data_IF_571021243415
#
_entry.id   IF_571021243415
#
_cell.length_a   1.000
_cell.length_b   1.000
_cell.length_c   1.000
_cell.angle_alpha   90.00
_cell.angle_beta   90.00
_cell.angle_gamma   90.00
#
_symmetry.space_group_name_H-M   'P 1'
#
loop_
_entity.id
_entity.type
_entity.pdbx_description
1 polymer ?
#
# COMPACT_ATOMS: atom_id res chain seq x y z
N UNK A 1 -5.57 18.16 -79.45
CA UNK A 1 -4.09 18.45 -78.63
C UNK A 1 -4.60 19.31 -77.51
N UNK A 2 -5.01 18.33 -76.86
CA UNK A 2 -5.67 19.06 -75.47
C UNK A 2 -6.17 17.77 -74.44
N UNK A 3 -5.48 16.89 -74.10
CA UNK A 3 -5.85 15.73 -73.90
C UNK A 3 -4.76 15.18 -72.65
N UNK A 4 -3.69 15.99 -72.47
CA UNK A 4 -2.19 15.23 -71.66
C UNK A 4 -1.68 16.15 -70.81
N UNK A 5 -2.35 17.41 -70.44
CA UNK A 5 -2.21 18.48 -69.28
C UNK A 5 -2.61 18.85 -68.33
N UNK A 6 -3.87 17.53 -67.58
CA UNK A 6 -4.25 17.53 -66.59
C UNK A 6 -3.72 16.39 -66.00
N UNK A 7 -2.91 16.09 -65.84
CA UNK A 7 -2.35 14.76 -64.65
C UNK A 7 -0.90 14.95 -63.83
N UNK A 8 -0.53 16.70 -63.95
CA UNK A 8 0.07 17.22 -63.29
C UNK A 8 -0.29 17.75 -61.96
N UNK A 9 -1.46 17.91 -61.72
CA UNK A 9 -2.23 18.85 -60.73
C UNK A 9 -2.63 17.68 -59.49
N UNK A 10 -1.97 16.65 -59.51
CA UNK A 10 -2.03 16.08 -58.04
C UNK A 10 -0.33 15.64 -57.23
N UNK A 11 -0.65 16.92 -56.24
CA UNK A 11 0.60 16.46 -55.57
C UNK A 11 0.48 15.48 -55.25
N UNK A 12 1.60 13.98 -55.40
CA UNK A 12 1.83 13.07 -55.04
C UNK A 12 1.97 12.96 -53.48
N UNK A 13 0.96 12.69 -52.87
CA UNK A 13 0.79 12.84 -51.24
C UNK A 13 2.36 11.89 -50.54
N UNK A 14 3.49 12.32 -50.94
CA UNK A 14 4.18 12.16 -49.79
C UNK A 14 4.01 11.84 -48.38
N UNK A 15 3.71 10.16 -48.22
CA UNK A 15 3.31 9.40 -47.05
C UNK A 15 4.62 9.60 -46.01
N UNK A 16 4.91 10.94 -45.18
CA UNK A 16 6.22 10.58 -44.65
C UNK A 16 5.58 9.62 -44.27
N UNK A 17 6.04 8.61 -44.08
CA UNK A 17 5.92 7.10 -43.56
C UNK A 17 7.04 7.46 -41.96
N UNK A 18 6.43 8.28 -41.34
CA UNK A 18 7.19 8.72 -39.80
C UNK A 18 7.53 7.20 -39.35
N UNK A 19 9.15 6.84 -39.40
CA UNK A 19 9.71 5.41 -39.19
C UNK A 19 10.03 5.81 -37.78
N UNK A 20 9.52 5.75 -37.14
CA UNK A 20 9.54 5.46 -35.12
C UNK A 20 10.55 4.86 -35.04
N UNK A 21 11.51 5.02 -34.72
CA UNK A 21 12.35 3.48 -34.28
C UNK A 21 12.37 3.83 -32.92
N UNK A 22 11.78 3.14 -32.01
CA UNK A 22 11.27 3.19 -30.72
C UNK A 22 12.56 1.97 -30.57
N UNK A 23 14.02 2.25 -29.95
CA UNK A 23 14.38 1.25 -29.39
C UNK A 23 13.45 0.84 -28.41
N UNK A 24 13.45 -0.78 -28.35
CA UNK A 24 12.95 -1.13 -27.13
C UNK A 24 12.89 -0.81 -25.41
N UNK A 25 11.72 -0.61 -24.91
CA UNK A 25 12.43 0.29 -23.45
C UNK A 25 13.36 -0.53 -22.68
N UNK A 26 14.05 -0.24 -21.78
CA UNK A 26 14.89 -1.09 -21.00
C UNK A 26 13.70 -2.30 -20.15
N UNK A 27 14.02 -3.30 -19.97
CA UNK A 27 13.08 -4.14 -19.01
C UNK A 27 12.67 -3.24 -17.17
N UNK A 28 11.96 -3.80 -16.65
CA UNK A 28 11.30 -2.82 -15.76
C UNK A 28 11.77 -3.92 -14.64
N UNK A 29 12.75 -3.38 -13.33
CA UNK A 29 13.02 -3.65 -12.47
C UNK A 29 13.42 -2.55 -11.33
N UNK A 30 12.08 -1.86 -11.16
CA UNK A 30 11.89 -1.61 -10.16
C UNK A 30 11.49 -2.00 -8.74
N UNK A 31 12.08 -1.38 -7.75
CA UNK A 31 12.17 -2.47 -6.10
C UNK A 31 10.86 -2.38 -5.56
N UNK A 32 10.48 -2.92 -4.76
CA UNK A 32 9.62 -3.08 -3.99
C UNK A 32 9.67 -4.37 -3.10
N UNK A 33 8.98 -4.08 -1.98
CA UNK A 33 9.33 -4.85 -0.38
C UNK A 33 8.10 -4.84 -0.04
N UNK A 34 7.60 -6.21 0.09
CA UNK A 34 6.56 -6.76 0.89
C UNK A 34 6.67 -6.96 2.23
N UNK A 35 6.38 -5.71 3.38
CA UNK A 35 6.73 -5.78 4.67
C UNK A 35 5.87 -6.69 5.56
N UNK A 36 6.39 -7.66 6.38
CA UNK A 36 5.85 -8.22 7.28
C UNK A 36 6.26 -8.03 8.60
N UNK A 37 5.59 -9.20 9.46
CA UNK A 37 5.84 -9.29 11.18
C UNK A 37 7.41 -9.27 11.18
N UNK A 38 8.18 -9.52 10.56
CA UNK A 38 9.35 -10.53 10.71
C UNK A 38 10.63 -9.36 9.88
N UNK A 39 10.09 -8.53 9.45
CA UNK A 39 11.18 -7.11 8.96
C UNK A 39 10.59 -6.13 9.26
N UNK A 40 9.78 -5.75 9.30
CA UNK A 40 8.73 -4.08 9.41
C UNK A 40 9.01 -3.23 10.31
N UNK A 41 9.63 -4.23 11.45
CA UNK A 41 10.46 -3.05 12.39
C UNK A 41 12.23 -2.64 12.44
N UNK A 42 12.55 -3.14 11.14
CA UNK A 42 14.12 -3.12 10.60
C UNK A 42 14.08 -1.90 9.94
N UNK A 43 12.91 -2.14 9.05
CA UNK A 43 12.21 -1.05 7.97
C UNK A 43 12.26 0.57 8.73
N UNK A 44 10.75 0.32 9.45
CA UNK A 44 10.07 1.34 9.99
C UNK A 44 10.07 1.35 11.14
N UNK A 45 10.71 0.66 12.17
CA UNK A 45 10.24 0.45 13.18
C UNK A 45 10.67 1.75 14.18
N UNK A 46 11.31 2.42 13.69
CA UNK A 46 12.01 3.98 14.16
C UNK A 46 11.28 5.16 14.00
N UNK A 47 10.53 4.79 12.85
CA UNK A 47 9.44 5.32 11.91
C UNK A 47 8.28 6.53 13.34
N UNK A 48 7.94 7.77 13.51
CA UNK A 48 6.36 8.14 13.89
C UNK A 48 5.25 7.24 13.48
N UNK A 49 5.16 6.83 12.06
CA UNK A 49 3.90 6.46 11.49
C UNK A 49 3.76 4.63 12.04
N UNK A 50 4.96 4.27 12.18
CA UNK A 50 4.78 2.47 12.92
C UNK A 50 4.37 3.14 14.42
N UNK A 51 5.39 4.02 15.15
CA UNK A 51 4.57 3.79 16.81
C UNK A 51 3.72 4.06 17.23
N UNK A 52 2.69 5.16 15.86
CA UNK A 52 1.39 5.64 16.15
C UNK A 52 0.52 4.80 15.72
N UNK A 53 0.92 3.78 14.37
CA UNK A 53 -0.29 3.09 13.76
C UNK A 53 -0.10 2.14 13.54
N UNK A 54 1.32 1.36 13.83
CA UNK A 54 1.35 -0.33 13.98
C UNK A 54 1.59 -0.91 14.79
N UNK A 55 2.20 -0.26 15.64
CA UNK A 55 2.59 -0.67 17.10
C UNK A 55 1.31 -1.16 17.79
N UNK A 56 1.39 -2.76 18.42
CA UNK A 56 0.50 -3.21 19.01
C UNK A 56 -0.76 -4.09 17.70
N UNK A 57 -0.79 -3.52 16.58
CA UNK A 57 -1.40 -3.77 15.59
C UNK A 57 -0.63 -5.69 15.15
N UNK A 58 -1.99 -6.35 14.21
CA UNK A 58 -1.18 -7.43 13.24
C UNK A 58 -1.13 -7.14 12.09
N UNK A 59 0.08 -7.57 11.97
CA UNK A 59 0.62 -7.01 10.30
C UNK A 59 1.03 -8.21 9.31
N UNK A 60 0.78 -7.86 8.20
CA UNK A 60 1.23 -9.52 7.17
C UNK A 60 1.47 -8.72 5.63
N UNK A 61 2.53 -9.72 4.84
CA UNK A 61 3.04 -9.04 3.67
C UNK A 61 1.48 -8.93 2.59
N UNK A 62 1.62 -8.25 2.11
CA UNK A 62 0.50 -7.71 0.69
C UNK A 62 0.72 -8.70 0.04
N UNK A 63 -0.46 -8.84 -0.64
CA UNK A 63 -0.12 -9.26 -2.23
C UNK A 63 -0.34 -8.62 -3.15
N UNK A 64 0.60 -9.47 -4.06
CA UNK A 64 0.72 -8.35 -5.37
C UNK A 64 0.57 -9.42 -6.64
N UNK A 65 0.23 -8.72 -7.73
CA UNK A 65 -0.21 -9.06 -9.62
C UNK A 65 0.83 -8.43 -10.21
N UNK A 66 1.80 -8.86 -10.75
CA UNK A 66 2.72 -7.74 -11.76
C UNK A 66 2.62 -8.38 -13.39
N UNK A 67 2.08 -7.31 -13.81
CA UNK A 67 1.82 -7.21 -15.62
C UNK A 67 3.18 -6.43 -16.02
N UNK A 68 4.62 -6.59 -16.80
CA UNK A 68 4.93 -5.92 -17.41
C UNK A 68 5.82 -4.92 -16.66
N UNK A 69 5.18 -3.90 -16.73
CA UNK A 69 5.77 -2.93 -15.55
C UNK A 69 4.81 -1.89 -14.75
N UNK A 70 3.57 -2.48 -14.61
CA UNK A 70 2.48 -2.35 -13.74
C UNK A 70 2.54 -3.67 -12.30
N UNK A 71 2.05 -2.58 -11.35
CA UNK A 71 2.23 -3.46 -10.24
C UNK A 71 0.87 -3.22 -9.23
N UNK A 72 0.28 -4.32 -8.94
CA UNK A 72 -0.98 -4.21 -8.10
C UNK A 72 -0.86 -4.72 -6.50
N UNK A 73 -0.65 -4.02 -5.57
CA UNK A 73 -0.75 -4.73 -4.56
C UNK A 73 -1.84 -4.37 -3.58
N UNK A 74 -1.91 -5.18 -2.68
CA UNK A 74 -3.54 -5.45 -2.24
C UNK A 74 -3.33 -6.37 -0.70
N UNK A 75 -4.79 -6.16 0.27
CA UNK A 75 -4.87 -7.00 1.20
C UNK A 75 -6.44 -7.34 0.91
N UNK A 76 -6.76 -8.56 1.92
CA UNK A 76 -7.85 -9.57 1.69
C UNK A 76 -8.72 -8.79 2.51
N UNK A 77 -8.62 -8.16 3.74
CA UNK A 77 -9.53 -7.99 4.18
C UNK A 77 -8.56 -7.19 5.36
N UNK A 78 -7.45 -6.55 5.51
CA UNK A 78 -7.21 -5.96 6.14
C UNK A 78 -6.63 -4.65 5.15
N UNK A 79 -6.46 -3.43 6.12
CA UNK A 79 -6.23 -2.45 5.63
C UNK A 79 -4.29 -2.03 4.57
N UNK A 80 -4.59 -1.78 3.58
CA UNK A 80 -3.27 -1.72 2.87
C UNK A 80 -2.72 -0.58 3.02
N UNK A 81 -1.40 -0.23 3.51
CA UNK A 81 -0.28 0.90 3.88
C UNK A 81 0.81 0.75 2.82
N UNK A 82 0.96 1.71 1.94
CA UNK A 82 1.77 1.71 1.07
C UNK A 82 2.96 3.16 1.27
N UNK A 83 4.00 3.14 1.07
CA UNK A 83 5.71 4.03 1.39
C UNK A 83 6.29 4.22 0.72
N UNK A 84 6.75 5.56 0.46
CA UNK A 84 8.38 5.50 -0.03
C UNK A 84 9.44 5.00 0.68
N UNK A 85 10.78 5.18 0.12
CA UNK A 85 11.66 4.82 1.16
C UNK A 85 12.11 6.34 2.09
N UNK A 86 11.45 7.59 1.88
CA UNK A 86 11.22 8.51 2.76
C UNK A 86 10.08 8.87 3.46
N UNK A 87 9.05 7.58 3.17
CA UNK A 87 8.23 7.45 4.44
C UNK A 87 7.97 7.31 4.92
N UNK A 88 10.10 6.93 5.66
CA UNK A 88 10.00 6.70 7.42
C UNK A 88 10.75 7.93 8.09
N UNK A 89 10.66 9.01 6.94
CA UNK A 89 11.26 10.10 7.60
C UNK A 89 10.05 10.97 7.84
N UNK A 90 10.01 12.24 8.76
CA UNK A 90 9.07 12.96 8.75
C UNK A 90 8.52 13.97 7.58
N UNK A 91 9.12 14.07 6.96
CA UNK A 91 9.27 14.68 5.41
C UNK A 91 8.94 13.52 4.17
N UNK A 92 8.38 12.11 4.41
CA UNK A 92 7.85 11.00 4.02
C UNK A 92 6.67 10.95 3.14
N UNK A 93 6.31 10.13 2.14
CA UNK A 93 4.79 10.16 1.98
C UNK A 93 4.31 8.59 2.65
N UNK A 94 3.31 8.02 3.18
CA UNK A 94 2.79 7.16 3.81
C UNK A 94 1.12 7.38 2.97
N UNK A 95 0.89 6.10 2.62
CA UNK A 95 -0.84 6.18 2.69
C UNK A 95 -1.70 5.13 2.88
N UNK A 96 -2.53 5.27 4.04
CA UNK A 96 -3.45 3.90 4.17
C UNK A 96 -4.42 4.13 2.90
N UNK A 97 -4.87 2.61 2.67
CA UNK A 97 -5.55 2.74 1.76
C UNK A 97 -6.89 2.07 1.81
N UNK A 98 -6.87 1.06 3.29
CA UNK A 98 -7.81 0.65 3.54
C UNK A 98 -7.95 -0.76 2.58
N UNK A 99 -8.89 -1.15 2.81
CA UNK A 99 -9.04 -2.20 1.96
C UNK A 99 -9.19 -2.31 0.41
N UNK A 100 -8.54 -1.03 -0.30
CA UNK A 100 -8.27 -1.06 -1.68
C UNK A 100 -6.89 -1.28 -1.90
N UNK A 101 -6.84 -1.47 -3.05
CA UNK A 101 -5.59 -2.08 -4.31
C UNK A 101 -4.65 -0.75 -4.32
N UNK A 102 -3.19 -0.71 -3.93
CA UNK A 102 -2.38 0.18 -4.77
C UNK A 102 -2.27 0.14 -6.61
N UNK A 103 -2.07 0.75 -7.18
CA UNK A 103 -1.65 0.41 -8.40
C UNK A 103 -0.15 1.28 -9.10
N UNK A 104 0.68 1.06 -9.44
CA UNK A 104 2.15 1.76 -9.41
C UNK A 104 2.43 1.43 -10.77
N UNK A 105 3.32 1.84 -11.71
CA UNK A 105 3.58 1.98 -12.80
C UNK A 105 5.27 2.47 -12.85
N UNK A 106 5.93 1.33 -13.28
CA UNK A 106 7.68 1.28 -13.24
C UNK A 106 8.08 2.20 -14.33
N UNK A 107 8.67 2.93 -14.31
CA UNK A 107 9.17 3.63 -15.60
C UNK A 107 10.21 3.08 -15.69
N UNK A 108 10.75 2.27 -17.12
CA UNK A 108 11.99 1.58 -17.13
C UNK A 108 13.06 2.26 -18.01
N UNK A 109 12.84 3.51 -17.78
CA UNK A 109 14.00 4.74 -18.47
C UNK A 109 14.60 4.69 -17.02
N UNK A 110 14.13 5.50 -16.03
CA UNK A 110 14.66 5.52 -14.13
C UNK A 110 14.31 4.70 -13.24
N UNK A 111 13.49 3.57 -13.60
CA UNK A 111 13.36 2.62 -12.76
C UNK A 111 13.01 3.36 -11.21
N UNK A 112 12.42 4.24 -11.60
CA UNK A 112 11.50 4.45 -10.55
C UNK A 112 9.42 4.09 -10.41
N UNK A 113 9.07 3.87 -9.14
CA UNK A 113 7.69 3.42 -9.21
C UNK A 113 6.98 4.93 -9.47
N UNK A 114 6.15 5.16 -10.23
CA UNK A 114 4.93 6.24 -10.57
C UNK A 114 3.60 5.78 -9.45
N UNK A 115 3.44 6.24 -8.45
CA UNK A 115 2.16 6.03 -7.34
C UNK A 115 1.41 7.18 -7.43
N UNK A 116 0.26 6.80 -7.55
CA UNK A 116 -1.19 7.73 -7.14
C UNK A 116 -1.06 8.15 -5.39
N UNK A 117 -0.51 9.35 -5.26
CA UNK A 117 -0.46 9.55 -4.24
C UNK A 117 -2.14 10.59 -3.21
N UNK A 118 -3.34 10.40 -4.69
CA UNK A 118 -4.61 10.86 -4.04
C UNK A 118 -4.88 12.03 -4.93
N UNK A 119 -3.52 12.56 -5.77
CA UNK A 119 -3.71 13.90 -6.04
C UNK A 119 -2.96 14.19 -7.50
N UNK A 120 -0.98 13.43 -7.31
CA UNK A 120 -0.75 13.08 -8.43
C UNK A 120 0.33 11.83 -8.36
N UNK A 121 0.66 11.37 -9.72
CA UNK A 121 2.01 10.29 -9.99
C UNK A 121 2.68 11.01 -9.29
N UNK A 122 2.92 10.48 -8.17
CA UNK A 122 4.45 10.91 -7.29
C UNK A 122 5.75 9.55 -7.75
N UNK A 123 7.45 10.42 -8.53
CA UNK A 123 8.15 8.91 -8.37
C UNK A 123 8.66 8.66 -7.19
N UNK A 124 8.51 7.22 -7.14
CA UNK A 124 9.35 6.69 -5.49
C UNK A 124 10.76 5.75 -6.14
N UNK A 125 11.73 5.74 -5.45
CA UNK A 125 12.86 5.07 -5.52
C UNK A 125 12.74 3.82 -5.53
N UNK A 126 11.84 3.11 -4.28
CA UNK A 126 11.35 2.35 -3.51
C UNK A 126 10.11 2.04 -3.11
N UNK A 127 9.15 0.96 -3.80
CA UNK A 127 8.00 0.79 -2.88
C UNK A 127 7.71 0.27 -1.99
N UNK A 128 7.27 -0.14 -0.92
CA UNK A 128 6.69 -0.54 0.73
C UNK A 128 5.50 -0.55 0.89
N UNK A 129 4.78 -1.71 1.26
CA UNK A 129 3.68 -2.35 1.12
C UNK A 129 3.37 -2.87 2.62
N UNK A 130 2.54 -2.69 3.57
CA UNK A 130 2.17 -3.58 4.72
C UNK A 130 0.45 -3.54 5.09
N UNK A 131 0.21 -5.07 4.79
CA UNK A 131 -1.67 -5.01 5.55
C UNK A 131 -1.46 -5.19 6.67
N UNK A 132 -2.20 -3.82 7.50
CA UNK A 132 -2.19 -4.16 8.91
C UNK A 132 -3.59 -4.10 9.26
N UNK A 133 -4.07 -4.78 10.19
CA UNK A 133 -5.60 -4.92 11.21
C UNK A 133 -5.58 -3.83 12.10
N UNK A 134 -6.12 -3.16 11.62
CA UNK A 134 -6.41 -2.05 12.72
C UNK A 134 -7.76 -2.31 13.28
N UNK A 135 -8.68 -3.00 12.96
CA UNK A 135 -9.13 -3.75 14.32
C UNK A 135 -8.92 -4.67 15.49
N UNK A 136 -7.87 -5.32 15.52
CA UNK A 136 -7.13 -5.88 16.26
C UNK A 136 -6.19 -5.03 17.24
N UNK A 137 -7.47 -5.76 18.48
CA UNK A 137 -7.16 -4.70 20.15
C UNK A 137 -6.32 -5.93 20.48
N UNK A 138 -5.08 -5.64 20.50
CA UNK A 138 -4.47 -6.08 21.67
C UNK A 138 -4.88 -6.16 23.30
N UNK A 139 -5.33 -7.71 23.54
CA UNK A 139 -5.90 -8.31 24.80
C UNK A 139 -5.12 -8.18 25.95
N UNK A 140 -4.10 -6.54 25.79
CA UNK A 140 -3.33 -6.80 27.06
C UNK A 140 -3.78 -5.66 28.17
N UNK A 141 -4.71 -4.82 27.55
CA UNK A 141 -5.20 -3.40 28.59
C UNK A 141 -6.24 -4.18 29.22
N UNK A 142 -6.43 -5.19 29.25
CA UNK A 142 -8.08 -5.71 29.79
C UNK A 142 -7.83 -6.41 31.30
N UNK A 143 -6.79 -6.83 31.48
CA UNK A 143 -6.33 -7.18 32.55
C UNK A 143 -5.37 -6.47 33.83
N UNK A 144 -5.68 -5.21 33.91
CA UNK A 144 -5.21 -4.15 34.91
C UNK A 144 -6.10 -3.12 35.63
N UNK A 145 -7.36 -3.58 35.24
CA UNK A 145 -8.47 -2.92 36.33
C UNK A 145 -9.63 -4.30 36.71
N UNK A 146 -9.45 -5.17 37.09
CA UNK A 146 -9.94 -5.89 37.95
C UNK A 146 -9.25 -6.14 39.00
N UNK A 147 -9.23 -4.85 39.89
CA UNK A 147 -9.17 -4.53 41.39
C UNK A 147 -9.18 -6.15 42.20
N UNK A 148 -7.96 -6.61 42.71
CA UNK A 148 -8.60 -8.13 43.26
C UNK A 148 -9.95 -8.20 44.34
N UNK A 149 -10.53 -9.07 44.24
CA UNK A 149 -11.74 -9.03 45.18
C UNK A 149 -11.39 -8.94 46.65
N UNK A 150 -11.39 -8.02 47.52
CA UNK A 150 -11.08 -8.08 48.68
C UNK A 150 -11.93 -8.75 49.74
N UNK A 151 -11.86 -10.61 49.58
CA UNK A 151 -12.10 -11.25 50.49
C UNK A 151 -12.06 -11.21 51.62
N UNK A 152 -13.11 -10.12 52.44
CA UNK A 152 -13.46 -10.28 53.87
C UNK A 152 -14.26 -11.30 54.24
N UNK A 153 -14.04 -12.16 54.82
CA UNK A 153 -15.28 -13.52 55.33
C UNK A 153 -16.09 -12.66 56.60
N UNK A 154 -16.90 -12.32 56.68
CA UNK A 154 -17.90 -12.02 57.43
C UNK A 154 -18.68 -13.07 57.91
N UNK A 155 -18.96 -13.99 58.18
CA UNK A 155 -20.19 -15.23 58.26
C UNK A 155 -21.78 -14.72 58.07
N UNK A 156 -22.37 -15.05 57.30
CA UNK A 156 -23.87 -14.98 56.39
C UNK A 156 -24.86 -15.39 57.63
N UNK A 157 -25.69 -14.76 57.85
CA UNK A 157 -26.75 -14.79 58.63
C UNK A 157 -27.93 -15.89 57.71
N UNK A 158 -28.02 -16.84 58.45
CA UNK A 158 -29.32 -17.70 57.89
C UNK A 158 -30.86 -17.16 58.16
N UNK A 159 -31.65 -16.55 57.41
CA UNK A 159 -33.00 -16.02 57.11
C UNK A 159 -33.88 -17.96 56.60
N UNK A 160 -34.10 -18.30 57.57
CA UNK A 160 -35.28 -19.40 57.25
C UNK A 160 -36.37 -18.75 56.68
N UNK A 161 -37.14 -18.87 55.80
CA UNK A 161 -38.20 -18.37 55.18
C UNK A 161 -39.44 -19.84 55.44
N UNK A 162 -40.23 -19.61 56.38
CA UNK A 162 -41.59 -20.19 56.54
C UNK A 162 -42.66 -20.15 55.67
N UNK A 163 -43.00 -21.06 54.80
CA UNK A 163 -43.85 -21.28 53.70
C UNK A 163 -44.81 -20.97 54.73
N UNK A 164 -45.91 -20.33 54.63
CA UNK A 164 -47.60 -20.66 54.66
C UNK A 164 -48.58 -20.55 53.46
#
# INVERSE_FOLDING_TARGET
MLSFFLFLLFPTVIQPCLVIRYSEPPKCECEWIALTSSNIEEFIGQSSFYIQNITGKEVKGPLSTEDDCSLSIYCDKWSLVIMDKKGFTNNGFTRMLGEYSADALCDPYTQKWRVDNGAELKAWDELYGVCVDYDFETTTTRRTTRKPPTGNNAPRPTILFKRK
#
